data_IF_136285139499
#
_entry.id   IF_136285139499
#
_cell.length_a   1.000
_cell.length_b   1.000
_cell.length_c   1.000
_cell.angle_alpha   90.00
_cell.angle_beta   90.00
_cell.angle_gamma   90.00
#
_symmetry.space_group_name_H-M   'P 1'
#
loop_
_entity.id
_entity.type
_entity.pdbx_description
1 polymer ?
#
# COMPACT_ATOMS: atom_id res chain seq x y z
N UNK A 1 2.01 24.46 2.57
CA UNK A 1 3.17 23.23 2.45
C UNK A 1 2.91 22.71 3.68
N UNK A 2 2.78 21.60 4.00
CA UNK A 2 2.85 20.40 4.76
C UNK A 2 4.56 20.37 4.00
N UNK A 3 5.76 20.42 4.67
CA UNK A 3 7.06 19.74 4.53
C UNK A 3 6.96 18.61 4.50
N UNK A 4 7.11 17.46 3.57
CA UNK A 4 6.99 16.29 3.32
C UNK A 4 7.24 15.66 4.49
N UNK A 5 6.64 15.34 5.54
CA UNK A 5 6.52 14.32 6.63
C UNK A 5 7.12 13.01 6.62
N UNK A 6 8.00 12.73 6.53
CA UNK A 6 8.68 11.51 6.49
C UNK A 6 7.74 10.15 7.04
N UNK A 7 6.47 10.62 7.61
CA UNK A 7 5.60 9.82 8.06
C UNK A 7 4.89 8.89 6.95
N UNK A 8 4.86 7.59 7.17
CA UNK A 8 4.57 6.60 6.29
C UNK A 8 5.67 6.25 4.65
N UNK A 9 7.08 6.49 5.18
CA UNK A 9 8.19 6.20 3.92
C UNK A 9 7.95 5.03 3.49
N UNK A 10 7.67 3.60 4.12
CA UNK A 10 6.88 2.32 4.12
C UNK A 10 5.59 2.32 3.36
N UNK A 11 4.87 3.49 3.66
CA UNK A 11 3.52 2.96 2.92
C UNK A 11 3.33 1.98 1.90
N UNK A 12 2.55 1.23 1.71
CA UNK A 12 2.25 0.35 0.34
C UNK A 12 0.88 0.05 0.58
N UNK A 13 -0.07 0.79 -1.04
CA UNK A 13 -1.12 1.02 -1.36
C UNK A 13 -1.78 0.01 -1.75
N UNK A 14 -1.06 -1.03 -2.15
CA UNK A 14 -2.03 -2.15 -3.11
C UNK A 14 -1.19 -3.41 -3.01
N UNK A 15 -2.44 -4.47 -2.68
CA UNK A 15 -2.03 -5.70 -2.40
C UNK A 15 -0.96 -6.08 -3.29
N UNK A 16 -0.72 -5.92 -4.67
CA UNK A 16 0.77 -6.07 -5.53
C UNK A 16 2.06 -5.62 -4.63
N UNK A 17 1.87 -4.27 -4.70
CA UNK A 17 3.38 -3.37 -3.80
C UNK A 17 3.43 -4.25 -2.35
N UNK A 18 2.30 -4.39 -1.43
CA UNK A 18 2.83 -4.79 0.04
C UNK A 18 3.54 -6.28 -0.30
N UNK A 19 2.51 -7.18 -1.47
CA UNK A 19 3.51 -8.70 -1.66
C UNK A 19 5.16 -8.51 -1.88
N UNK A 20 5.56 -7.32 -3.29
CA UNK A 20 6.65 -7.21 -3.93
C UNK A 20 7.77 -6.48 -2.38
N UNK A 21 7.43 -5.93 -2.01
CA UNK A 21 7.87 -5.57 -0.71
C UNK A 21 8.67 -6.24 0.29
N UNK A 22 7.60 -7.51 0.33
CA UNK A 22 7.55 -8.57 1.14
C UNK A 22 8.37 -9.58 0.78
N UNK A 23 8.08 -10.08 -0.76
CA UNK A 23 8.95 -11.00 -1.55
C UNK A 23 10.80 -10.24 -1.13
N UNK A 24 10.86 -9.34 -2.16
CA UNK A 24 12.09 -8.73 -1.63
C UNK A 24 13.02 -8.29 -0.34
N UNK A 25 12.42 -8.16 0.78
CA UNK A 25 12.86 -8.42 2.17
C UNK A 25 12.83 -9.86 2.64
N UNK A 26 11.71 -10.76 2.52
CA UNK A 26 11.98 -12.22 2.86
C UNK A 26 12.55 -13.64 2.35
N UNK A 27 12.44 -13.28 0.87
CA UNK A 27 12.67 -14.43 -0.14
C UNK A 27 13.87 -13.88 -0.47
N UNK A 28 15.06 -15.26 -0.07
CA UNK A 28 16.36 -15.16 0.16
C UNK A 28 16.76 -14.84 -1.57
N UNK A 29 15.90 -15.58 -2.90
CA UNK A 29 16.22 -15.74 -4.36
C UNK A 29 14.92 -14.17 -4.80
N UNK A 30 14.34 -13.39 -4.27
CA UNK A 30 13.91 -12.45 -4.84
C UNK A 30 15.06 -11.30 -4.86
N UNK A 31 15.07 -10.44 -6.20
CA UNK A 31 15.87 -9.75 -6.33
C UNK A 31 15.00 -8.44 -6.18
N UNK A 32 15.20 -7.12 -6.02
CA UNK A 32 14.02 -5.57 -6.31
C UNK A 32 14.72 -5.46 -7.32
N UNK A 33 13.99 -5.29 -8.81
CA UNK A 33 14.01 -5.03 -10.03
C UNK A 33 14.38 -3.32 -10.00
N UNK A 34 16.14 -3.58 -10.31
CA UNK A 34 16.43 -1.76 -10.09
C UNK A 34 15.99 -1.10 -11.60
N UNK A 35 16.04 -2.38 -12.87
CA UNK A 35 15.75 -1.19 -13.84
C UNK A 35 13.84 -0.49 -13.55
N UNK A 36 13.29 -1.01 -12.80
CA UNK A 36 12.11 -0.12 -12.16
C UNK A 36 12.68 1.24 -12.02
N UNK A 37 13.29 1.69 -10.87
CA UNK A 37 14.21 2.77 -10.94
C UNK A 37 14.42 3.86 -12.22
N UNK A 38 13.56 5.10 -12.35
CA UNK A 38 13.81 5.61 -13.91
C UNK A 38 14.22 7.02 -13.42
N UNK A 39 15.11 7.54 -14.47
CA UNK A 39 15.46 8.74 -14.84
C UNK A 39 14.40 9.98 -14.88
N UNK A 40 14.15 10.96 -13.86
CA UNK A 40 13.16 11.87 -13.92
C UNK A 40 13.97 13.27 -15.12
N UNK A 41 14.98 13.68 -14.59
CA UNK A 41 15.94 15.02 -14.92
C UNK A 41 17.36 13.97 -14.90
N UNK A 42 17.88 15.34 -16.03
CA UNK A 42 19.72 14.96 -15.65
C UNK A 42 20.20 14.72 -14.04
N UNK A 43 19.51 15.35 -12.93
CA UNK A 43 20.25 14.93 -11.70
C UNK A 43 18.98 13.94 -10.66
N UNK A 44 17.63 13.96 -10.99
CA UNK A 44 17.02 13.26 -10.50
C UNK A 44 16.52 12.15 -10.79
N UNK A 45 16.07 11.03 -9.78
CA UNK A 45 15.44 9.90 -10.07
C UNK A 45 13.83 9.55 -9.34
N UNK A 46 13.25 8.52 -9.78
CA UNK A 46 11.94 7.98 -9.52
C UNK A 46 12.35 6.60 -8.95
N UNK A 47 11.77 6.24 -8.00
CA UNK A 47 11.68 5.09 -7.19
C UNK A 47 9.95 4.79 -7.47
N UNK A 48 9.41 3.89 -8.20
CA UNK A 48 8.08 3.93 -8.09
C UNK A 48 7.44 3.16 -7.05
N UNK A 49 8.23 2.53 -6.16
CA UNK A 49 7.89 1.71 -5.04
C UNK A 49 7.87 2.72 -4.09
N UNK A 50 8.18 3.93 -3.48
CA UNK A 50 8.18 4.54 -2.32
C UNK A 50 7.17 5.54 -2.29
N UNK A 51 6.76 6.03 -1.56
CA UNK A 51 5.91 6.78 -1.02
C UNK A 51 5.89 7.96 -2.07
N UNK A 52 4.71 8.52 -3.15
CA UNK A 52 4.87 9.68 -3.88
C UNK A 52 4.98 11.53 -3.27
N UNK A 53 5.29 11.27 -1.74
CA UNK A 53 5.32 12.72 -1.33
C UNK A 53 7.26 12.86 -0.99
N UNK A 54 8.18 11.61 -1.31
CA UNK A 54 9.14 11.70 -0.87
C UNK A 54 9.60 12.65 -2.23
N UNK A 55 10.76 13.73 -2.09
CA UNK A 55 11.52 14.16 -3.22
C UNK A 55 12.14 13.40 -4.16
N UNK A 56 12.35 13.79 -5.47
CA UNK A 56 13.47 12.97 -6.39
C UNK A 56 14.88 13.72 -5.96
N UNK A 57 15.61 12.85 -5.64
CA UNK A 57 17.28 12.88 -5.83
C UNK A 57 18.15 12.33 -6.43
N UNK A 58 19.64 12.31 -6.12
CA UNK A 58 20.56 11.47 -6.83
C UNK A 58 19.95 10.38 -6.97
N UNK A 59 20.56 9.02 -8.20
CA UNK A 59 20.44 8.04 -8.21
C UNK A 59 20.88 7.47 -7.00
N UNK A 60 22.23 7.74 -6.66
CA UNK A 60 23.04 6.72 -5.57
C UNK A 60 21.99 7.27 -3.84
N UNK A 61 21.03 8.63 -4.09
CA UNK A 61 20.47 8.87 -2.41
C UNK A 61 19.33 7.71 -2.70
N UNK A 62 18.53 7.86 -4.28
CA UNK A 62 18.00 6.57 -4.34
C UNK A 62 18.15 5.27 -3.92
N UNK A 63 18.93 4.77 -4.34
CA UNK A 63 19.51 3.08 -3.87
C UNK A 63 19.20 3.01 -2.68
N UNK A 64 20.28 4.40 -1.52
CA UNK A 64 20.24 4.29 -0.13
C UNK A 64 19.25 4.15 0.26
N UNK A 65 17.74 5.11 -0.13
CA UNK A 65 16.83 4.86 0.81
C UNK A 65 15.95 3.48 0.21
N UNK A 66 16.33 3.10 -1.05
CA UNK A 66 15.53 1.95 -0.95
C UNK A 66 16.51 1.03 -0.20
N UNK A 67 17.98 0.95 0.05
CA UNK A 67 18.14 -0.34 0.73
C UNK A 67 17.93 -0.29 2.43
N UNK A 68 17.95 1.42 2.85
CA UNK A 68 16.87 1.32 4.15
C UNK A 68 15.61 1.28 4.23
N UNK A 69 14.99 1.09 3.66
CA UNK A 69 13.54 0.45 3.06
C UNK A 69 13.32 -1.06 3.17
N UNK A 70 14.31 -1.13 2.56
CA UNK A 70 14.22 -2.84 2.26
C UNK A 70 14.91 -3.47 4.01
N UNK A 71 15.82 -2.84 4.57
CA UNK A 71 16.47 -3.48 5.85
C UNK A 71 15.12 -2.61 7.20
N UNK A 72 14.68 -2.22 6.71
CA UNK A 72 13.46 -1.78 7.65
C UNK A 72 12.73 -2.71 7.37
N UNK A 73 12.00 -3.01 6.47
CA UNK A 73 11.04 -4.42 6.02
C UNK A 73 11.38 -5.50 6.76
N UNK A 74 12.60 -5.77 6.00
CA UNK A 74 13.45 -7.32 6.47
C UNK A 74 13.15 -7.05 8.34
N UNK A 75 12.75 -6.43 9.40
CA UNK A 75 12.74 -6.60 10.31
C UNK A 75 11.16 -7.01 10.98
N UNK A 76 10.47 -7.57 9.30
CA UNK A 76 9.30 -8.17 9.91
C UNK A 76 9.07 -9.10 10.12
N UNK A 77 10.13 -10.62 10.48
CA UNK A 77 10.43 -11.15 10.41
C UNK A 77 10.48 -11.81 11.96
N UNK A 78 10.50 -10.52 12.76
CA UNK A 78 11.11 -10.35 14.35
C UNK A 78 9.36 -9.64 14.49
N UNK A 79 8.54 -9.51 13.81
CA UNK A 79 7.45 -9.24 14.45
C UNK A 79 6.11 -9.68 14.55
N UNK A 80 5.71 -10.31 15.92
CA UNK A 80 4.79 -10.78 16.34
C UNK A 80 3.28 -10.19 15.64
N UNK A 81 3.16 -9.16 15.12
CA UNK A 81 2.04 -8.49 14.98
C UNK A 81 2.05 -7.92 13.05
N UNK A 82 1.18 -8.23 12.41
CA UNK A 82 1.86 -7.31 10.78
C UNK A 82 0.52 -6.90 10.60
N UNK A 83 0.39 -5.29 10.28
CA UNK A 83 -1.07 -4.42 10.31
C UNK A 83 -0.83 -5.01 8.19
N UNK A 84 -1.94 -5.06 7.70
CA UNK A 84 -2.03 -4.77 6.21
C UNK A 84 -3.55 -3.79 5.95
N UNK A 85 -3.03 -2.81 5.80
CA UNK A 85 -3.80 -2.12 4.88
C UNK A 85 -4.14 -1.73 3.33
N UNK A 86 -5.34 -2.24 3.09
CA UNK A 86 -5.78 -2.26 1.55
C UNK A 86 -6.12 -1.07 0.92
N UNK A 87 -5.16 -0.65 0.49
CA UNK A 87 -6.26 0.99 0.01
C UNK A 87 -6.62 0.90 -1.92
N UNK A 88 -5.96 0.17 -2.60
CA UNK A 88 -6.28 0.70 -4.15
C UNK A 88 -6.37 -0.68 -4.49
N UNK A 89 -7.67 -0.88 -5.58
CA UNK A 89 -7.68 -1.36 -6.48
C UNK A 89 -7.47 -1.13 -8.08
N UNK A 90 -7.07 -0.19 -8.16
CA UNK A 90 -6.30 0.37 -9.54
C UNK A 90 -4.74 0.31 -9.41
N UNK A 91 -4.21 -0.20 -10.28
CA UNK A 91 -3.04 -0.80 -10.06
C UNK A 91 -2.17 -0.75 -11.25
N UNK A 92 -0.79 -0.35 -11.62
CA UNK A 92 0.45 -0.28 -12.59
C UNK A 92 1.02 -0.93 -12.19
N UNK A 93 1.37 -1.47 -13.94
CA UNK A 93 2.56 -2.40 -14.40
C UNK A 93 3.68 -1.85 -14.66
N UNK A 94 4.85 -1.81 -14.30
CA UNK A 94 5.88 -1.43 -15.02
C UNK A 94 6.24 -2.53 -16.41
N UNK A 95 5.97 -2.75 -17.55
CA UNK A 95 6.49 -3.89 -18.46
C UNK A 95 7.42 -3.92 -18.85
N UNK A 96 8.56 -2.94 -18.71
CA UNK A 96 9.82 -3.43 -18.94
C UNK A 96 10.71 -3.51 -17.74
N UNK A 97 10.59 -3.23 -16.28
CA UNK A 97 10.60 -4.26 -15.36
C UNK A 97 10.32 -5.14 -14.74
N UNK A 98 8.54 -5.55 -15.29
CA UNK A 98 7.89 -6.90 -15.16
C UNK A 98 7.20 -6.78 -13.49
N UNK A 99 7.02 -5.29 -13.38
CA UNK A 99 6.68 -5.18 -11.75
C UNK A 99 5.50 -4.34 -11.03
N UNK A 100 4.49 -4.44 -10.76
CA UNK A 100 3.56 -3.85 -10.42
C UNK A 100 3.82 -2.37 -9.47
N UNK A 101 3.90 -1.31 -9.71
CA UNK A 101 4.39 -0.18 -8.91
C UNK A 101 3.45 0.13 -7.84
N UNK A 102 4.05 1.31 -6.58
CA UNK A 102 3.05 1.27 -5.15
C UNK A 102 1.68 2.64 -5.45
N UNK A 103 1.82 3.06 -6.59
CA UNK A 103 0.96 4.42 -6.86
C UNK A 103 1.11 4.42 -8.41
N UNK A 104 0.36 5.54 -8.53
CA UNK A 104 0.44 6.17 -9.97
C UNK A 104 1.37 6.37 -10.40
N UNK A 105 1.98 6.11 -11.92
CA UNK A 105 2.99 6.75 -12.13
C UNK A 105 2.93 8.27 -12.31
N UNK A 106 4.32 9.05 -11.73
CA UNK A 106 4.23 10.61 -12.52
C UNK A 106 3.77 10.68 -13.92
N UNK A 107 2.83 11.91 -13.97
CA UNK A 107 2.90 12.47 -15.24
C UNK A 107 3.64 12.40 -16.54
N UNK A 108 4.84 12.99 -15.94
CA UNK A 108 6.02 13.45 -17.05
C UNK A 108 6.68 11.72 -17.18
N UNK A 109 6.29 10.99 -16.97
CA UNK A 109 6.65 9.61 -16.98
C UNK A 109 6.19 8.91 -18.58
N UNK A 110 4.52 9.10 -18.61
CA UNK A 110 4.20 8.47 -19.62
C UNK A 110 4.66 9.20 -20.88
N UNK A 111 5.22 10.61 -20.74
CA UNK A 111 5.64 11.65 -21.93
C UNK A 111 7.07 10.94 -22.16
N UNK A 112 8.06 10.68 -21.02
CA UNK A 112 9.42 9.85 -21.44
C UNK A 112 9.26 8.61 -21.87
N UNK A 113 8.55 7.68 -21.32
CA UNK A 113 8.68 6.02 -21.49
C UNK A 113 7.23 5.70 -22.09
N UNK A 114 6.96 5.93 -23.11
CA UNK A 114 5.63 5.80 -23.77
C UNK A 114 5.38 3.95 -23.36
N UNK A 115 4.47 3.60 -23.32
CA UNK A 115 3.88 2.44 -23.12
C UNK A 115 4.54 1.48 -22.24
N UNK A 116 5.41 2.06 -21.46
CA UNK A 116 5.95 1.33 -20.34
C UNK A 116 5.32 0.89 -19.33
N UNK A 117 4.33 2.06 -18.69
CA UNK A 117 3.39 1.41 -17.47
C UNK A 117 1.87 1.26 -18.23
N UNK A 118 1.76 0.53 -17.55
CA UNK A 118 -0.11 -0.38 -18.09
C UNK A 118 -0.94 -0.49 -17.15
N UNK A 119 -1.90 0.43 -16.78
CA UNK A 119 -3.25 0.36 -16.40
C UNK A 119 -3.76 -1.38 -15.87
N UNK A 120 -4.27 -1.71 -14.66
CA UNK A 120 -4.90 -2.78 -14.45
C UNK A 120 -6.07 -2.62 -13.48
N UNK A 121 -7.17 -3.32 -13.67
CA UNK A 121 -8.02 -3.26 -12.42
C UNK A 121 -8.29 -4.34 -11.89
N UNK A 122 -7.67 -4.27 -10.79
CA UNK A 122 -7.19 -5.83 -9.73
C UNK A 122 -8.87 -6.63 -9.62
N UNK A 123 -9.38 -7.56 -9.52
CA UNK A 123 -10.14 -8.37 -8.95
C UNK A 123 -10.04 -9.27 -8.10
N UNK A 124 -11.23 -9.33 -7.53
CA UNK A 124 -11.18 -10.25 -5.56
C UNK A 124 -9.96 -11.18 -6.16
N UNK A 125 -9.80 -12.18 -6.89
CA UNK A 125 -9.30 -13.71 -7.03
C UNK A 125 -7.95 -12.66 -6.96
N UNK A 126 -7.44 -11.96 -8.01
CA UNK A 126 -5.95 -11.75 -7.95
C UNK A 126 -5.80 -10.61 -6.10
N UNK A 127 -6.33 -9.87 -6.17
CA UNK A 127 -6.11 -9.45 -4.61
C UNK A 127 -6.04 -10.37 -2.90
N UNK A 128 -7.21 -11.68 -3.28
CA UNK A 128 -6.84 -12.83 -2.67
C UNK A 128 -5.80 -13.39 -3.05
N UNK A 129 -4.95 -13.88 -3.98
CA UNK A 129 -3.99 -14.78 -4.67
C UNK A 129 -2.64 -14.33 -3.93
N UNK A 130 -2.66 -12.78 -3.85
CA UNK A 130 -1.90 -11.61 -3.47
C UNK A 130 -1.35 -11.53 -1.98
N UNK A 131 -2.80 -11.92 -1.09
CA UNK A 131 -3.10 -12.26 0.33
C UNK A 131 -2.48 -13.23 0.84
N UNK A 132 -3.13 -14.80 -0.11
CA UNK A 132 -2.18 -15.37 -0.02
C UNK A 132 -1.10 -15.96 0.02
N UNK A 133 -0.35 -15.40 -1.28
CA UNK A 133 1.01 -15.15 -0.74
C UNK A 133 1.92 -14.47 -0.05
N UNK A 134 1.70 -13.28 0.53
CA UNK A 134 1.54 -12.77 1.50
C UNK A 134 1.93 -13.65 3.10
N UNK A 135 0.83 -13.91 3.19
CA UNK A 135 0.55 -15.21 3.79
C UNK A 135 1.50 -16.14 3.89
N UNK A 136 2.07 -17.12 2.94
CA UNK A 136 2.76 -17.96 3.07
C UNK A 136 4.24 -17.66 3.32
N UNK A 137 4.59 -16.11 2.28
CA UNK A 137 6.07 -15.59 3.24
C UNK A 137 5.82 -15.36 4.50
N UNK A 138 5.05 -14.97 5.35
CA UNK A 138 4.94 -14.81 6.70
C UNK A 138 5.28 -16.30 7.30
N UNK A 139 4.49 -17.00 6.63
CA UNK A 139 4.66 -18.06 7.43
C UNK A 139 6.03 -18.98 6.71
N UNK A 140 6.47 -18.79 6.24
CA UNK A 140 7.89 -19.72 5.76
C UNK A 140 9.45 -18.45 6.20
N UNK A 141 8.92 -17.14 6.16
CA UNK A 141 10.30 -16.60 6.65
C UNK A 141 9.65 -15.63 7.76
N UNK A 142 8.71 -15.46 8.58
CA UNK A 142 8.24 -14.37 9.50
C UNK A 142 8.63 -14.87 10.80
N UNK A 143 8.10 -14.33 11.79
CA UNK A 143 7.79 -14.87 13.10
C UNK A 143 7.11 -16.01 13.70
N UNK A 144 7.12 -17.20 14.29
CA UNK A 144 6.48 -18.57 13.81
C UNK A 144 5.33 -18.09 13.96
N UNK A 145 4.72 -17.37 15.00
CA UNK A 145 3.71 -16.69 16.14
C UNK A 145 3.43 -15.56 15.55
N UNK A 146 3.13 -15.18 14.14
CA UNK A 146 2.79 -13.87 13.67
C UNK A 146 1.09 -14.00 13.55
N UNK A 147 0.41 -12.62 13.98
CA UNK A 147 -0.88 -12.22 13.69
C UNK A 147 -1.20 -11.42 12.99
N UNK A 148 -1.76 -11.51 12.11
CA UNK A 148 -2.01 -10.31 10.70
C UNK A 148 -3.67 -9.60 11.24
N UNK A 149 -3.12 -7.99 11.22
CA UNK A 149 -4.48 -7.46 11.27
C UNK A 149 -4.49 -7.04 10.07
N UNK A 150 -5.84 -7.39 9.24
CA UNK A 150 -6.36 -6.50 8.11
C UNK A 150 -7.04 -5.86 8.03
N UNK A 151 -6.96 -4.37 7.47
CA UNK A 151 -7.90 -3.42 7.49
C UNK A 151 -8.16 -2.97 5.97
N UNK A 152 -8.94 -2.10 5.29
CA UNK A 152 -9.55 -1.12 4.58
C UNK A 152 -9.60 0.20 4.56
N UNK A 153 -8.25 1.05 3.90
CA UNK A 153 -7.99 2.74 4.25
C UNK A 153 -9.47 3.05 3.22
N UNK A 154 -9.44 4.34 4.29
CA UNK A 154 -10.89 5.00 4.19
C UNK A 154 -10.93 6.19 3.38
N UNK A 155 -9.62 6.72 3.46
CA UNK A 155 -8.94 7.60 2.26
C UNK A 155 -9.73 7.51 0.77
N UNK A 156 -10.74 8.29 -0.13
CA UNK A 156 -10.91 8.10 -1.41
C UNK A 156 -9.74 7.64 -2.12
N UNK A 157 -10.37 7.78 -3.53
CA UNK A 157 -9.50 7.77 -4.64
C UNK A 157 -9.37 9.21 -4.85
N UNK A 158 -8.03 9.85 -5.58
CA UNK A 158 -8.21 10.97 -5.97
C UNK A 158 -8.26 11.16 -7.49
N UNK A 159 -8.15 10.40 -7.95
CA UNK A 159 -8.17 9.98 -9.79
C UNK A 159 -8.70 8.18 -9.62
N UNK A 160 -9.28 8.19 -10.72
CA UNK A 160 -9.26 7.11 -10.88
C UNK A 160 -8.71 7.02 -12.67
N UNK A 161 -8.09 5.99 -13.18
CA UNK A 161 -7.97 5.70 -15.20
C UNK A 161 -8.98 4.60 -15.62
N UNK A 162 -9.98 4.12 -14.49
CA UNK A 162 -10.73 3.84 -15.56
C UNK A 162 -11.86 4.42 -15.97
N UNK A 163 -12.75 3.19 -16.80
CA UNK A 163 -14.07 4.19 -17.49
C UNK A 163 -14.85 4.91 -16.49
N UNK A 164 -15.28 4.20 -15.29
CA UNK A 164 -16.18 4.65 -14.39
C UNK A 164 -16.18 6.48 -14.12
N UNK A 165 -17.32 6.32 -13.59
CA UNK A 165 -16.87 7.47 -12.81
C UNK A 165 -16.41 7.79 -11.21
N UNK A 166 -15.13 8.39 -11.08
CA UNK A 166 -14.26 8.52 -9.75
C UNK A 166 -15.36 7.90 -8.27
N UNK A 167 -16.43 8.39 -8.20
CA UNK A 167 -17.06 8.56 -7.35
C UNK A 167 -17.88 6.37 -7.24
N UNK A 168 -18.05 6.05 -8.59
CA UNK A 168 -18.37 4.87 -8.62
C UNK A 168 -16.83 3.89 -8.53
N UNK A 169 -15.73 4.37 -9.35
CA UNK A 169 -14.89 3.81 -9.05
C UNK A 169 -13.94 3.33 -7.63
N UNK A 170 -14.39 4.39 -6.54
CA UNK A 170 -14.05 4.69 -5.53
C UNK A 170 -15.04 3.33 -4.87
N UNK A 171 -16.23 3.51 -4.88
CA UNK A 171 -16.71 2.82 -3.97
C UNK A 171 -16.71 1.18 -4.21
N UNK A 172 -16.77 0.54 -5.78
CA UNK A 172 -16.46 -0.44 -5.84
C UNK A 172 -15.34 -1.42 -5.53
N UNK A 173 -14.23 -0.08 -5.48
CA UNK A 173 -12.65 -0.26 -4.98
C UNK A 173 -12.68 -0.63 -3.78
N UNK A 174 -13.62 0.08 -2.78
CA UNK A 174 -13.47 -0.06 -1.66
C UNK A 174 -14.54 -1.29 -1.35
N UNK A 175 -15.78 -1.33 -1.91
CA UNK A 175 -16.43 -2.50 -1.71
C UNK A 175 -15.57 -4.02 -1.83
N UNK A 176 -14.66 -4.34 -3.13
CA UNK A 176 -13.73 -5.34 -3.12
C UNK A 176 -12.94 -5.30 -2.29
N UNK A 177 -12.25 -4.59 -2.33
CA UNK A 177 -11.01 -4.68 -0.59
C UNK A 177 -11.47 -5.51 0.18
N UNK A 178 -12.32 -4.36 0.90
CA UNK A 178 -13.32 -4.99 1.93
C UNK A 178 -13.76 -5.99 2.19
N UNK A 179 -14.53 -6.99 0.94
CA UNK A 179 -15.04 -8.29 0.55
C UNK A 179 -13.93 -9.57 1.05
N UNK A 180 -12.53 -9.09 0.21
CA UNK A 180 -11.38 -9.75 0.45
C UNK A 180 -10.87 -9.73 1.73
N UNK A 181 -10.53 -8.36 2.56
CA UNK A 181 -10.62 -8.55 3.64
C UNK A 181 -11.24 -9.49 4.19
N UNK A 182 -12.44 -9.20 4.54
CA UNK A 182 -13.44 -10.16 5.57
C UNK A 182 -13.49 -11.61 4.96
N UNK A 183 -13.17 -11.96 3.86
CA UNK A 183 -13.25 -13.57 3.74
C UNK A 183 -11.93 -14.48 3.89
N UNK A 184 -10.79 -13.40 3.71
CA UNK A 184 -9.20 -13.55 4.12
C UNK A 184 -9.21 -13.85 5.75
N UNK A 185 -9.71 -12.79 6.20
CA UNK A 185 -9.62 -13.04 8.09
C UNK A 185 -10.61 -14.05 8.29
N UNK A 186 -11.69 -14.13 7.70
CA UNK A 186 -12.64 -15.42 8.03
C UNK A 186 -11.77 -16.66 7.71
N UNK A 187 -11.24 -16.78 7.06
CA UNK A 187 -10.26 -17.83 6.27
C UNK A 187 -9.15 -18.40 7.23
N UNK A 188 -8.50 -17.92 7.78
CA UNK A 188 -7.40 -17.86 8.56
C UNK A 188 -7.35 -17.58 9.59
N UNK A 189 -7.34 -18.51 11.20
CA UNK A 189 -7.26 -18.04 12.27
C UNK A 189 -6.64 -17.27 12.59
N UNK A 190 -5.29 -16.84 12.47
CA UNK A 190 -4.35 -15.49 13.21
C UNK A 190 -4.45 -14.61 12.03
N UNK A 191 -5.45 -14.73 11.37
CA UNK A 191 -5.89 -13.41 10.49
C UNK A 191 -7.05 -12.16 11.36
N UNK A 192 -7.46 -11.27 11.99
CA UNK A 192 -8.13 -10.69 12.40
C UNK A 192 -8.64 -9.20 11.35
N UNK A 193 -9.44 -8.85 10.88
CA UNK A 193 -10.15 -7.83 10.17
C UNK A 193 -10.47 -6.51 11.35
N UNK A 194 -9.95 -5.18 11.46
CA UNK A 194 -9.70 -3.89 11.80
C UNK A 194 -11.01 -3.42 11.12
N UNK A 195 -12.25 -2.62 11.46
CA UNK A 195 -12.70 -2.09 11.18
C UNK A 195 -12.71 -0.48 10.92
N UNK A 196 -11.35 0.23 10.87
CA UNK A 196 -11.20 1.09 10.59
C UNK A 196 -12.05 2.08 9.59
N UNK A 197 -12.09 1.28 8.10
CA UNK A 197 -13.06 1.67 6.73
C UNK A 197 -14.15 2.28 7.62
N UNK A 198 -15.19 1.36 8.66
CA UNK A 198 -16.31 1.26 8.44
C UNK A 198 -16.43 2.30 9.97
N UNK A 199 -15.66 2.71 10.49
CA UNK A 199 -15.73 3.71 12.02
C UNK A 199 -15.72 4.76 11.16
N UNK A 200 -14.50 5.42 10.29
CA UNK A 200 -14.87 6.55 9.56
C UNK A 200 -16.04 6.38 8.51
N UNK A 201 -16.45 6.06 7.87
CA UNK A 201 -17.73 5.81 6.71
C UNK A 201 -18.99 6.28 7.51
N UNK A 202 -18.90 5.51 8.71
CA UNK A 202 -20.05 5.37 9.52
C UNK A 202 -20.19 7.07 11.15
N UNK A 203 -18.97 7.46 10.77
CA UNK A 203 -18.96 8.82 11.78
C UNK A 203 -19.69 10.02 11.12
N UNK A 204 -20.28 10.89 11.99
CA UNK A 204 -20.27 12.23 11.39
C UNK A 204 -19.17 12.55 10.96
N UNK A 205 -19.53 13.05 8.90
CA UNK A 205 -18.93 13.79 7.86
C UNK A 205 -17.88 14.83 8.91
N UNK A 206 -18.22 15.53 9.51
CA UNK A 206 -17.67 17.09 9.72
C UNK A 206 -17.37 17.14 11.27
N UNK A 207 -17.60 15.76 11.73
CA UNK A 207 -16.81 15.10 12.63
C UNK A 207 -15.12 14.43 12.34
N UNK A 208 -15.11 13.66 11.47
CA UNK A 208 -14.34 12.57 11.62
C UNK A 208 -13.73 12.85 9.65
N UNK A 209 -13.83 14.12 8.74
CA UNK A 209 -12.87 14.13 7.54
C UNK A 209 -12.42 15.75 7.70
N UNK A 210 -11.59 16.19 7.45
CA UNK A 210 -10.99 17.72 6.60
C UNK A 210 -11.97 18.16 5.60
N UNK A 211 -11.82 19.19 5.28
CA UNK A 211 -13.09 19.91 4.57
C UNK A 211 -12.39 19.58 3.09
N UNK A 212 -11.21 18.74 2.70
CA UNK A 212 -11.11 18.16 1.37
C UNK A 212 -12.12 16.77 1.02
N UNK A 213 -12.92 16.57 2.29
CA UNK A 213 -13.91 14.91 2.36
C UNK A 213 -12.59 13.71 2.14
N UNK A 214 -11.44 13.78 2.05
CA UNK A 214 -10.40 12.96 1.72
C UNK A 214 -9.40 12.68 3.12
N UNK A 215 -8.58 13.58 3.64
CA UNK A 215 -8.08 13.18 4.75
C UNK A 215 -9.00 13.20 6.20
N UNK A 216 -8.39 12.23 7.25
CA UNK A 216 -9.03 11.65 8.30
C UNK A 216 -8.69 13.03 9.25
N UNK A 217 -9.27 13.68 9.71
CA UNK A 217 -9.06 14.07 11.20
C UNK A 217 -8.07 13.91 12.47
N UNK A 218 -7.43 14.50 12.72
CA UNK A 218 -6.09 14.27 13.35
C UNK A 218 -6.67 13.39 14.67
N UNK A 219 -8.11 13.95 15.12
CA UNK A 219 -8.93 13.51 16.31
C UNK A 219 -10.08 12.12 15.83
N UNK A 220 -10.13 11.96 14.36
CA UNK A 220 -10.78 10.58 13.77
C UNK A 220 -9.99 9.51 14.11
N UNK A 221 -8.21 9.99 13.10
CA UNK A 221 -7.13 9.35 13.24
C UNK A 221 -6.94 8.55 14.46
N UNK A 222 -6.90 9.54 15.95
CA UNK A 222 -6.55 9.22 17.42
C UNK A 222 -7.72 8.04 18.00
N UNK A 223 -8.91 8.41 17.73
CA UNK A 223 -9.85 8.13 17.87
C UNK A 223 -9.42 6.21 17.17
N UNK A 224 -9.64 5.97 16.24
CA UNK A 224 -9.47 4.67 15.55
C UNK A 224 -8.13 4.29 16.27
N UNK A 225 -6.51 4.65 16.45
CA UNK A 225 -5.75 4.19 17.26
C UNK A 225 -6.22 3.82 18.62
N UNK A 226 -6.73 4.71 19.64
CA UNK A 226 -7.51 4.07 20.78
C UNK A 226 -8.14 2.84 21.01
N UNK A 227 -8.98 2.63 19.40
CA UNK A 227 -9.88 1.33 19.87
C UNK A 227 -9.09 0.42 19.14
N UNK A 228 -8.17 0.64 18.36
CA UNK A 228 -7.20 -0.77 18.04
C UNK A 228 -6.37 -1.10 19.65
N UNK A 229 -5.71 -0.03 19.76
CA UNK A 229 -4.88 -0.64 21.02
C UNK A 229 -5.58 -1.10 22.12
N UNK A 230 -6.91 -1.10 22.37
CA UNK A 230 -7.94 -1.26 23.14
C UNK A 230 -8.15 -2.85 22.66
N UNK A 231 -8.17 -3.17 21.48
CA UNK A 231 -8.67 -4.53 21.10
C UNK A 231 -7.74 -5.29 21.21
N UNK A 232 -6.29 -5.03 21.09
CA UNK A 232 -5.03 -6.18 20.81
C UNK A 232 -4.32 -5.96 21.80
N UNK A 233 -4.22 -4.40 22.61
CA UNK A 233 -3.05 -4.46 23.02
C UNK A 233 -3.01 -4.81 24.86
N UNK A 234 -4.28 -3.83 25.06
CA UNK A 234 -5.11 -4.02 26.52
C UNK A 234 -5.99 -5.45 26.64
#
# INVERSE_FOLDING_TARGET
DKEGSGLGFTNKYNTYSILNELCWALDPDAEFPRASIVQLTNTTWYDPHTNPTLNFVSLEETLERRALMQAVTKRIKECRAVILTLGLAEVWRDVQADVFVNCTPIPSLFKKYPGRYQFHLTSFAQNWANLEAIHALLSSYGHPDFHVVVTVSPVPLMNTFSTMDIVVANTWAKSLLRAVAQEWASAHPNVDYFPSYEIVQNSDRAAVWEDDLRHVRGRGAQHIMELFLRKYIE
#
